data_IF_027674912634
#
_entry.id   IF_027674912634
#
_cell.length_a   1.000
_cell.length_b   1.000
_cell.length_c   1.000
_cell.angle_alpha   90.00
_cell.angle_beta   90.00
_cell.angle_gamma   90.00
#
_symmetry.space_group_name_H-M   'P 1'
#
loop_
_entity.id
_entity.type
_entity.pdbx_description
1 polymer ?
#
# COMPACT_ATOMS: atom_id res chain seq x y z
N UNK A 1 26.01 -19.51 44.81
CA UNK A 1 27.42 -18.29 44.55
C UNK A 1 27.90 -19.08 42.85
N UNK A 2 28.24 -17.55 41.94
CA UNK A 2 28.75 -17.50 40.85
C UNK A 2 27.87 -17.16 40.02
N UNK A 3 27.46 -15.63 39.83
CA UNK A 3 26.52 -14.64 38.76
C UNK A 3 27.54 -15.09 37.76
N UNK A 4 27.01 -15.26 36.37
CA UNK A 4 27.71 -14.63 35.39
C UNK A 4 26.73 -13.42 34.87
N UNK A 5 27.39 -12.23 35.06
CA UNK A 5 27.51 -10.56 34.66
C UNK A 5 27.36 -11.18 32.63
N UNK A 6 26.43 -11.30 32.26
CA UNK A 6 26.64 -10.66 30.96
C UNK A 6 26.98 -9.30 30.52
N UNK A 7 27.63 -8.82 30.58
CA UNK A 7 27.83 -6.98 29.67
C UNK A 7 27.45 -6.95 28.74
N UNK A 8 26.47 -6.50 28.34
CA UNK A 8 26.07 -5.17 27.22
C UNK A 8 26.70 -4.28 26.33
N UNK A 9 27.84 -4.99 25.67
CA UNK A 9 28.58 -3.74 24.95
C UNK A 9 28.39 -3.28 23.84
N UNK A 10 27.51 -2.23 23.19
CA UNK A 10 27.39 -1.77 22.31
C UNK A 10 27.89 -1.38 21.35
N UNK A 11 28.83 -2.26 20.50
CA UNK A 11 29.41 -2.20 19.32
C UNK A 11 28.86 -2.18 17.92
N UNK A 12 28.02 -0.87 17.41
CA UNK A 12 27.29 -0.48 16.77
C UNK A 12 28.14 -0.46 15.65
N UNK A 13 28.92 -1.46 14.92
CA UNK A 13 29.70 -2.03 13.88
C UNK A 13 29.85 -3.44 13.17
N UNK A 14 29.55 -3.18 11.98
CA UNK A 14 30.10 -4.10 11.10
C UNK A 14 28.67 -5.39 10.54
N UNK A 15 27.62 -5.23 10.46
CA UNK A 15 26.62 -5.66 9.49
C UNK A 15 26.71 -5.71 8.11
N UNK A 16 27.60 -5.49 7.65
CA UNK A 16 27.36 -5.79 5.72
C UNK A 16 26.89 -6.84 5.19
N UNK A 17 25.34 -6.65 5.21
CA UNK A 17 24.76 -7.97 4.84
C UNK A 17 23.25 -7.27 3.39
N UNK A 18 24.11 -6.16 2.89
CA UNK A 18 23.28 -5.88 1.77
C UNK A 18 23.62 -5.95 0.66
N UNK A 19 24.07 -6.91 -0.24
CA UNK A 19 24.47 -7.61 -0.84
C UNK A 19 24.20 -8.63 -1.73
N UNK A 20 23.04 -8.40 -2.61
CA UNK A 20 22.13 -9.59 -3.42
C UNK A 20 21.34 -8.95 -4.30
N UNK A 21 21.60 -7.74 -4.57
CA UNK A 21 20.94 -7.60 -6.08
C UNK A 21 21.86 -6.26 -6.87
N UNK A 22 22.40 -6.82 -7.85
CA UNK A 22 23.43 -5.97 -8.74
C UNK A 22 22.88 -4.60 -8.63
N UNK A 23 23.57 -3.50 -8.17
CA UNK A 23 23.43 -2.12 -7.74
C UNK A 23 23.72 -2.13 -9.56
N UNK A 24 22.53 -1.20 -11.03
CA UNK A 24 22.94 -1.50 -12.12
C UNK A 24 24.26 0.40 -12.41
N UNK A 25 24.76 0.59 -12.38
CA UNK A 25 25.28 1.88 -12.26
C UNK A 25 24.15 3.30 -13.29
N UNK A 26 23.27 4.22 -12.56
CA UNK A 26 22.52 4.73 -13.06
C UNK A 26 22.96 6.68 -13.07
N UNK A 27 24.01 6.34 -14.49
CA UNK A 27 25.00 7.89 -14.32
C UNK A 27 24.66 8.58 -15.54
N UNK A 28 23.39 7.87 -16.21
CA UNK A 28 22.98 8.69 -17.34
C UNK A 28 21.85 9.71 -17.38
N UNK A 29 20.78 8.93 -16.39
CA UNK A 29 19.54 10.20 -15.69
C UNK A 29 20.14 11.02 -15.18
N UNK A 30 20.51 11.32 -14.06
CA UNK A 30 21.15 12.86 -13.47
C UNK A 30 21.26 13.79 -14.54
N UNK A 31 21.48 13.37 -16.01
CA UNK A 31 22.11 14.58 -16.82
C UNK A 31 21.25 15.38 -17.12
N UNK A 32 20.04 14.36 -17.30
CA UNK A 32 18.41 15.85 -17.83
C UNK A 32 17.97 15.75 -17.11
N UNK A 33 17.94 15.84 -15.49
CA UNK A 33 17.03 16.19 -14.46
C UNK A 33 17.72 17.04 -13.40
N UNK A 34 18.92 17.33 -13.38
CA UNK A 34 19.49 17.96 -12.21
C UNK A 34 20.36 19.29 -13.10
N UNK A 35 20.55 19.56 -14.38
CA UNK A 35 21.33 20.76 -15.06
C UNK A 35 20.34 21.57 -14.82
N UNK A 36 19.23 21.29 -14.76
CA UNK A 36 17.95 22.87 -14.57
C UNK A 36 18.11 23.48 -13.19
N UNK A 37 18.85 22.83 -12.45
CA UNK A 37 19.20 23.79 -10.66
C UNK A 37 20.03 24.58 -10.53
N UNK A 38 20.92 24.70 -11.49
CA UNK A 38 21.97 26.06 -11.32
C UNK A 38 21.91 27.06 -12.28
N UNK A 39 21.59 27.93 -12.51
CA UNK A 39 21.79 29.22 -13.00
C UNK A 39 20.93 29.63 -13.01
N UNK A 40 20.92 31.40 -11.70
CA UNK A 40 20.11 32.17 -11.79
C UNK A 40 19.94 32.96 -12.59
N UNK A 41 18.44 32.94 -13.31
CA UNK A 41 17.66 34.07 -14.32
C UNK A 41 16.54 34.06 -13.88
N UNK A 42 15.63 35.01 -13.00
CA UNK A 42 14.59 35.62 -13.10
C UNK A 42 14.10 35.51 -14.41
N UNK A 43 13.05 35.05 -14.83
CA UNK A 43 11.94 34.58 -15.72
C UNK A 43 11.28 34.54 -15.93
N UNK A 44 10.35 35.35 -15.49
CA UNK A 44 9.05 35.11 -15.53
C UNK A 44 7.98 34.72 -16.51
N UNK A 45 8.26 33.22 -16.91
CA UNK A 45 7.59 32.26 -17.89
C UNK A 45 6.41 32.16 -17.51
N UNK A 46 5.09 32.75 -18.35
CA UNK A 46 3.70 32.12 -18.29
C UNK A 46 3.68 31.08 -18.58
N UNK A 47 2.80 30.95 -18.06
CA UNK A 47 2.69 28.97 -18.16
C UNK A 47 1.80 28.15 -19.62
N UNK A 48 2.55 27.86 -20.09
CA UNK A 48 1.43 27.41 -21.10
C UNK A 48 0.58 26.55 -21.02
N UNK A 49 -0.43 26.68 -21.45
CA UNK A 49 -1.73 26.15 -21.08
C UNK A 49 -1.54 24.71 -21.25
N UNK A 50 -1.65 24.09 -20.19
CA UNK A 50 -0.95 22.88 -20.05
C UNK A 50 -2.51 21.75 -20.80
N UNK A 51 -2.26 20.90 -21.60
CA UNK A 51 -2.90 20.28 -22.28
C UNK A 51 -3.98 19.25 -21.45
N UNK A 52 -5.05 19.20 -20.66
CA UNK A 52 -5.67 18.68 -19.94
C UNK A 52 -6.06 17.08 -20.19
N UNK A 53 -5.47 15.97 -20.33
CA UNK A 53 -5.65 14.63 -20.58
C UNK A 53 -7.04 14.42 -19.68
N UNK A 54 -8.32 14.05 -20.71
CA UNK A 54 -9.19 13.51 -19.92
C UNK A 54 -9.73 11.84 -20.26
N UNK A 55 -8.67 11.40 -21.30
CA UNK A 55 -8.62 10.26 -21.73
C UNK A 55 -7.66 9.33 -20.32
N UNK A 56 -6.88 9.55 -19.79
CA UNK A 56 -6.11 9.11 -18.40
C UNK A 56 -6.83 9.03 -17.11
N UNK A 57 -6.86 7.94 -16.40
CA UNK A 57 -7.53 7.56 -15.30
C UNK A 57 -6.71 8.78 -14.34
N UNK A 58 -6.95 9.61 -13.61
CA UNK A 58 -6.26 10.67 -12.66
C UNK A 58 -5.27 9.85 -11.49
N UNK A 59 -6.08 8.56 -10.88
CA UNK A 59 -5.81 8.03 -9.85
C UNK A 59 -4.80 7.20 -10.22
N UNK A 60 -4.37 6.26 -11.21
CA UNK A 60 -3.46 5.68 -12.09
C UNK A 60 -2.37 6.08 -12.55
N UNK A 61 -2.36 7.89 -12.98
CA UNK A 61 -1.65 8.50 -13.33
C UNK A 61 -0.65 8.92 -12.05
N UNK A 62 -1.29 9.07 -11.11
CA UNK A 62 -0.69 9.57 -9.52
C UNK A 62 -0.08 8.27 -8.90
N UNK A 63 -0.82 7.14 -8.74
CA UNK A 63 -0.04 5.82 -8.56
C UNK A 63 1.02 5.64 -9.21
N UNK A 64 1.33 5.63 -10.37
CA UNK A 64 2.51 5.31 -10.79
C UNK A 64 3.59 6.21 -10.75
N UNK A 65 3.42 7.36 -10.41
CA UNK A 65 4.66 8.70 -10.94
C UNK A 65 4.65 8.03 -8.88
N UNK A 66 4.20 7.76 -8.60
CA UNK A 66 4.10 7.88 -6.77
C UNK A 66 4.92 6.74 -6.74
N UNK A 67 4.77 5.04 -6.95
CA UNK A 67 5.38 3.99 -7.02
C UNK A 67 7.22 4.48 -7.77
N UNK A 68 7.13 5.09 -9.06
CA UNK A 68 8.48 5.93 -8.99
C UNK A 68 9.31 6.16 -7.87
N UNK A 69 8.17 7.38 -7.20
CA UNK A 69 9.14 7.96 -6.31
C UNK A 69 9.76 7.10 -4.98
N UNK A 70 8.61 6.44 -4.70
CA UNK A 70 9.26 5.44 -3.54
C UNK A 70 10.05 4.77 -3.61
N UNK A 71 10.83 4.24 -4.98
CA UNK A 71 11.74 3.10 -5.54
C UNK A 71 13.04 4.07 -6.28
N UNK A 72 12.68 5.27 -6.41
CA UNK A 72 14.25 5.79 -6.88
C UNK A 72 13.82 7.16 -6.14
N UNK A 73 13.45 7.65 -5.56
CA UNK A 73 13.10 8.96 -4.61
C UNK A 73 13.40 8.87 -2.84
N UNK A 74 12.99 7.45 -2.52
CA UNK A 74 13.04 6.92 -0.82
C UNK A 74 11.83 7.71 -0.30
N UNK A 75 10.52 8.05 -1.26
CA UNK A 75 9.47 8.51 -0.35
C UNK A 75 8.90 7.41 0.01
N UNK A 76 8.08 7.86 1.17
CA UNK A 76 6.87 7.07 1.75
C UNK A 76 5.76 6.66 1.05
N UNK A 77 5.30 5.47 1.01
CA UNK A 77 4.07 5.37 0.48
C UNK A 77 2.26 6.48 1.25
N UNK A 78 2.45 6.52 1.96
CA UNK A 78 1.58 7.16 2.87
C UNK A 78 1.65 9.08 2.45
N UNK A 79 2.48 9.86 1.78
CA UNK A 79 2.27 11.22 1.84
C UNK A 79 1.16 11.58 0.63
N UNK A 80 0.00 11.53 0.47
CA UNK A 80 -0.89 11.70 -0.13
C UNK A 80 -2.33 12.60 0.73
N UNK A 81 -1.61 13.33 1.77
CA UNK A 81 -2.18 14.20 2.56
C UNK A 81 -2.52 15.32 1.55
N UNK A 82 -3.62 15.84 1.02
CA UNK A 82 -3.50 16.95 0.43
C UNK A 82 -4.20 17.96 0.85
N UNK A 83 -4.87 18.12 1.91
CA UNK A 83 -5.63 19.28 2.84
C UNK A 83 -4.42 20.02 3.72
N UNK A 84 -3.62 19.23 4.04
CA UNK A 84 -2.89 19.77 5.72
C UNK A 84 -1.47 20.82 5.44
N UNK A 85 -1.00 20.40 4.66
CA UNK A 85 0.65 20.66 4.44
C UNK A 85 1.25 21.55 2.72
N UNK A 86 0.24 22.01 2.03
CA UNK A 86 0.91 22.67 0.48
C UNK A 86 1.35 21.19 -0.43
N UNK A 87 1.35 20.14 0.29
CA UNK A 87 2.10 18.71 -0.13
C UNK A 87 0.99 18.27 -1.51
N UNK A 88 -0.17 18.06 -1.11
CA UNK A 88 -1.13 17.97 -2.60
C UNK A 88 -0.81 18.87 -4.00
N UNK A 89 -0.90 20.16 -3.86
CA UNK A 89 -0.30 20.78 -5.41
C UNK A 89 1.34 20.56 -6.03
N UNK A 90 1.85 20.43 -4.77
CA UNK A 90 3.16 19.81 -5.21
C UNK A 90 3.22 18.51 -5.64
N UNK A 91 2.70 17.70 -5.22
CA UNK A 91 2.30 16.24 -5.69
C UNK A 91 1.59 16.25 -7.20
N UNK A 92 1.31 16.84 -7.21
CA UNK A 92 -0.17 17.37 -8.88
C UNK A 92 1.09 17.84 -9.97
N UNK A 93 1.84 19.02 -8.80
CA UNK A 93 2.80 19.22 -9.93
C UNK A 93 3.86 18.58 -10.50
N UNK A 94 4.11 17.87 -9.32
CA UNK A 94 5.13 16.81 -10.00
C UNK A 94 4.87 15.64 -10.87
N UNK A 95 3.26 15.22 -10.52
CA UNK A 95 2.84 14.37 -11.68
C UNK A 95 3.20 14.86 -12.68
N UNK A 96 2.65 16.08 -12.67
CA UNK A 96 2.46 17.21 -14.63
C UNK A 96 3.82 16.92 -14.86
N UNK A 97 4.84 17.61 -14.19
CA UNK A 97 6.58 17.67 -14.07
C UNK A 97 6.86 15.65 -14.78
N UNK A 98 6.42 15.38 -14.12
CA UNK A 98 7.12 13.77 -14.52
C UNK A 98 6.36 13.22 -15.81
N UNK A 99 4.99 13.45 -15.90
CA UNK A 99 4.26 12.52 -16.67
C UNK A 99 4.14 13.80 -18.44
N UNK A 100 4.02 14.76 -18.10
CA UNK A 100 4.02 15.87 -19.07
C UNK A 100 3.18 16.55 -19.93
N UNK A 101 1.63 15.67 -18.72
CA UNK A 101 0.41 16.58 -19.15
C UNK A 101 -0.33 16.46 -17.68
N UNK A 102 -1.18 17.27 -17.78
CA UNK A 102 -2.50 17.24 -16.44
C UNK A 102 -3.40 16.46 -16.77
N UNK A 103 -3.89 15.99 -15.40
CA UNK A 103 -4.75 15.12 -14.79
C UNK A 103 -5.78 16.14 -14.05
N UNK A 104 -7.17 15.69 -14.73
CA UNK A 104 -8.30 16.05 -13.55
C UNK A 104 -7.88 15.91 -12.00
N UNK A 105 -8.43 17.26 -11.31
CA UNK A 105 -8.18 16.59 -9.62
C UNK A 105 -9.07 15.63 -9.30
N UNK A 106 -8.11 14.99 -8.31
CA UNK A 106 -8.48 13.96 -7.45
C UNK A 106 -9.77 14.17 -6.79
N UNK A 107 -10.54 13.57 -6.50
CA UNK A 107 -11.52 13.91 -5.43
C UNK A 107 -11.36 12.97 -4.19
N UNK A 108 -12.08 12.84 -2.88
CA UNK A 108 -11.51 12.12 -2.02
C UNK A 108 -11.43 10.39 -2.35
N UNK A 109 -12.16 9.95 -3.50
CA UNK A 109 -12.80 8.39 -3.88
C UNK A 109 -11.43 8.33 -4.67
N UNK A 110 -10.85 8.91 -5.52
CA UNK A 110 -9.47 8.85 -6.60
C UNK A 110 -8.66 8.38 -5.28
N UNK A 111 -8.04 9.11 -4.12
CA UNK A 111 -7.36 9.37 -3.25
C UNK A 111 -7.33 8.28 -2.88
N UNK A 112 -8.34 7.73 -2.05
CA UNK A 112 -8.48 6.41 -1.50
C UNK A 112 -7.91 5.17 -2.61
N UNK A 113 -8.51 5.80 -3.07
CA UNK A 113 -7.90 4.30 -4.52
C UNK A 113 -6.49 4.41 -5.15
N UNK A 114 -5.71 5.21 -5.00
CA UNK A 114 -4.31 5.66 -5.00
C UNK A 114 -3.40 4.97 -3.80
N UNK A 115 -4.34 5.64 -2.67
CA UNK A 115 -3.57 4.98 -1.04
C UNK A 115 -4.10 2.82 -1.66
N UNK A 116 -4.96 2.70 -1.63
CA UNK A 116 -5.02 1.04 -2.05
C UNK A 116 -4.12 0.66 -3.15
N UNK A 117 -3.74 1.35 -4.04
CA UNK A 117 -3.69 0.82 -5.29
C UNK A 117 -1.39 1.03 -4.99
N UNK A 118 -1.43 2.42 -4.22
CA UNK A 118 0.23 1.84 -4.19
C UNK A 118 0.49 1.50 -2.93
N UNK A 119 -0.13 1.43 -1.85
CA UNK A 119 0.15 0.25 -0.70
C UNK A 119 -0.03 -1.19 -0.89
N UNK A 120 -1.10 -1.39 -1.96
CA UNK A 120 -0.81 -2.77 -2.48
C UNK A 120 -0.04 -3.17 -3.72
N UNK A 121 0.35 -2.56 -4.29
CA UNK A 121 1.23 -2.33 -5.39
C UNK A 121 2.81 -2.89 -4.59
N UNK A 122 2.90 -2.38 -3.27
CA UNK A 122 4.10 -2.07 -2.56
C UNK A 122 4.25 -3.84 -1.96
N UNK A 123 2.96 -3.78 -1.26
CA UNK A 123 3.03 -5.51 -0.31
C UNK A 123 2.77 -6.33 -1.42
N UNK A 124 2.49 -6.38 -2.45
CA UNK A 124 2.32 -7.59 -3.39
C UNK A 124 3.46 -7.45 -4.30
N UNK A 125 4.73 -6.43 -3.90
CA UNK A 125 5.68 -6.10 -5.09
C UNK A 125 6.69 -7.59 -5.49
N UNK A 126 6.92 -7.93 -4.90
CA UNK A 126 7.82 -9.51 -5.22
C UNK A 126 6.68 -10.31 -6.08
N UNK A 127 5.43 -10.91 -5.32
CA UNK A 127 4.19 -11.92 -6.15
C UNK A 127 4.18 -10.98 -7.24
N UNK A 128 4.19 -9.77 -7.72
CA UNK A 128 3.89 -8.79 -9.52
C UNK A 128 5.19 -8.97 -10.14
N UNK A 129 6.02 -8.57 -9.60
CA UNK A 129 7.28 -8.91 -10.23
C UNK A 129 7.71 -10.45 -11.12
N UNK A 130 7.52 -10.81 -10.02
CA UNK A 130 7.55 -12.71 -10.37
C UNK A 130 6.97 -13.06 -11.42
N UNK A 131 5.37 -13.05 -11.28
CA UNK A 131 4.36 -13.19 -13.02
C UNK A 131 4.85 -12.29 -13.85
N UNK A 132 5.20 -10.90 -13.67
CA UNK A 132 5.56 -10.06 -14.89
C UNK A 132 7.28 -10.34 -15.94
N UNK A 133 7.94 -11.10 -14.83
CA UNK A 133 9.07 -11.83 -15.22
C UNK A 133 8.71 -13.14 -15.94
N UNK A 134 7.96 -13.30 -15.14
CA UNK A 134 7.78 -15.38 -16.01
C UNK A 134 6.54 -14.53 -17.60
N UNK A 135 6.31 -14.11 -17.39
CA UNK A 135 4.91 -13.23 -18.48
C UNK A 135 5.95 -12.93 -19.76
N UNK A 136 7.38 -11.78 -19.12
CA UNK A 136 7.70 -11.54 -20.36
C UNK A 136 8.82 -12.40 -20.90
N UNK A 137 9.28 -13.62 -20.74
CA UNK A 137 9.86 -15.06 -20.75
C UNK A 137 11.41 -14.77 -20.80
N UNK A 138 12.08 -13.51 -20.74
CA UNK A 138 13.11 -12.84 -20.84
C UNK A 138 13.27 -11.84 -18.91
N UNK A 139 14.14 -12.44 -18.39
CA UNK A 139 14.85 -11.53 -17.33
C UNK A 139 15.47 -10.21 -17.69
N UNK A 140 15.75 -10.51 -18.81
CA UNK A 140 16.53 -8.90 -19.09
C UNK A 140 16.07 -8.16 -19.45
N UNK A 141 15.06 -8.27 -20.32
CA UNK A 141 13.38 -7.44 -21.03
C UNK A 141 12.87 -6.83 -19.47
N UNK A 142 12.75 -7.53 -18.31
CA UNK A 142 12.23 -6.96 -17.20
C UNK A 142 13.30 -6.08 -16.71
N UNK A 143 14.43 -6.31 -16.57
CA UNK A 143 15.59 -5.53 -16.35
C UNK A 143 16.33 -3.77 -16.84
N UNK A 144 15.84 -4.26 -17.91
CA UNK A 144 15.80 -3.14 -19.15
C UNK A 144 14.83 -1.96 -19.83
N UNK A 145 13.51 -2.47 -18.77
CA UNK A 145 12.44 -2.38 -18.58
C UNK A 145 12.23 -0.52 -18.20
N UNK A 146 11.83 0.27 -19.14
CA UNK A 146 11.66 1.87 -18.55
C UNK A 146 10.92 1.87 -17.38
N UNK A 147 11.20 2.20 -16.32
CA UNK A 147 10.84 2.41 -14.81
C UNK A 147 9.57 2.97 -14.65
N UNK A 148 8.84 4.20 -15.39
CA UNK A 148 7.68 4.37 -16.03
C UNK A 148 6.92 3.01 -16.16
N UNK A 149 7.01 2.47 -17.18
CA UNK A 149 6.49 1.39 -17.87
C UNK A 149 6.16 0.15 -16.93
N UNK A 150 7.23 -0.31 -16.19
CA UNK A 150 7.34 -0.87 -14.89
C UNK A 150 5.74 -0.87 -13.98
N UNK A 151 5.97 0.45 -13.56
CA UNK A 151 4.84 0.70 -12.36
C UNK A 151 3.61 0.69 -13.25
N UNK A 152 3.00 1.26 -14.46
CA UNK A 152 2.03 0.67 -14.99
C UNK A 152 2.01 -0.60 -15.03
N UNK A 153 2.38 -1.69 -15.41
CA UNK A 153 2.26 -2.79 -15.79
C UNK A 153 2.31 -3.38 -14.07
N UNK A 154 2.90 -3.12 -13.21
CA UNK A 154 2.63 -3.36 -11.75
C UNK A 154 1.17 -2.82 -10.95
N UNK A 155 1.28 -1.89 -11.13
CA UNK A 155 -0.66 -1.44 -11.37
C UNK A 155 -1.04 -2.03 -11.80
N UNK A 156 -1.20 -2.44 -12.87
CA UNK A 156 -1.92 -3.40 -14.07
C UNK A 156 -2.67 -4.38 -13.49
N UNK A 157 -1.35 -5.09 -12.99
CA UNK A 157 -1.29 -6.52 -12.58
C UNK A 157 -2.16 -6.60 -11.05
N UNK A 158 -1.89 -5.28 -10.09
CA UNK A 158 -2.47 -5.53 -8.72
C UNK A 158 -3.57 -5.81 -8.91
N UNK A 159 -4.45 -4.79 -9.60
CA UNK A 159 -5.67 -4.00 -10.03
C UNK A 159 -6.26 -5.59 -10.53
N UNK A 160 -5.70 -6.54 -11.38
CA UNK A 160 -6.45 -7.64 -12.16
C UNK A 160 -6.32 -8.52 -10.63
N UNK A 161 -5.05 -9.17 -10.27
CA UNK A 161 -5.10 -10.13 -8.96
C UNK A 161 -5.72 -9.83 -7.90
N UNK A 162 -5.70 -8.92 -7.32
CA UNK A 162 -5.76 -8.12 -6.00
C UNK A 162 -7.05 -7.56 -5.61
N UNK A 163 -7.30 -6.39 -6.55
CA UNK A 163 -8.54 -5.58 -6.31
C UNK A 163 -9.94 -6.44 -6.89
N UNK A 164 -9.74 -7.66 -8.19
CA UNK A 164 -10.64 -8.38 -8.77
C UNK A 164 -11.21 -6.87 -9.96
N UNK A 165 -10.45 -5.86 -10.01
CA UNK A 165 -11.07 -4.69 -11.05
C UNK A 165 -11.35 -5.65 -12.66
N UNK A 166 -12.48 -5.33 -13.17
CA UNK A 166 -13.10 -6.39 -14.07
C UNK A 166 -11.73 -6.16 -14.97
N UNK A 167 -11.23 -6.51 -15.84
CA UNK A 167 -9.75 -6.59 -16.43
C UNK A 167 -10.26 -6.23 -17.59
N UNK A 168 -11.37 -6.28 -18.32
CA UNK A 168 -12.06 -5.77 -19.69
C UNK A 168 -13.51 -5.10 -19.02
N UNK A 169 -13.39 -4.17 -18.61
CA UNK A 169 -14.84 -3.46 -18.37
C UNK A 169 -15.67 -3.02 -19.37
N UNK A 170 -15.18 -3.43 -20.81
CA UNK A 170 -16.06 -3.94 -21.65
C UNK A 170 -15.11 -4.27 -23.17
N UNK A 171 -15.00 -5.86 -23.41
CA UNK A 171 -14.20 -6.50 -24.84
C UNK A 171 -15.19 -7.19 -25.23
N UNK A 172 -15.88 -7.08 -25.97
CA UNK A 172 -15.22 -7.36 -27.34
C UNK A 172 -16.13 -6.10 -28.13
N UNK A 173 -15.09 -5.48 -29.52
CA UNK A 173 -15.79 -4.46 -30.19
C UNK A 173 -17.12 -4.82 -31.11
N UNK A 174 -16.73 -5.83 -31.19
CA UNK A 174 -18.10 -6.90 -32.57
C UNK A 174 -19.26 -6.91 -31.22
N UNK A 175 -19.08 -7.33 -29.70
CA UNK A 175 -20.25 -7.37 -29.11
C UNK A 175 -20.74 -5.58 -28.56
N UNK A 176 -19.79 -4.79 -28.77
CA UNK A 176 -20.09 -3.46 -28.36
C UNK A 176 -20.73 -2.49 -29.29
N UNK A 177 -20.66 -3.07 -30.65
CA UNK A 177 -21.25 -1.93 -31.60
C UNK A 177 -22.95 -2.51 -31.88
N UNK A 178 -23.27 -3.78 -30.93
CA UNK A 178 -24.45 -4.65 -31.38
C UNK A 178 -25.51 -3.82 -29.80
N UNK A 179 -24.55 -3.89 -28.86
CA UNK A 179 -24.93 -2.54 -27.42
C UNK A 179 -25.78 -1.21 -27.66
N UNK A 180 -24.23 -0.56 -28.42
CA UNK A 180 -24.75 0.89 -28.22
C UNK A 180 -25.70 0.72 -29.42
N UNK A 181 -25.95 0.10 -29.85
CA UNK A 181 -27.64 0.28 -30.89
C UNK A 181 -28.87 0.24 -29.39
N UNK A 182 -29.00 0.33 -28.76
CA UNK A 182 -29.94 -0.13 -27.54
C UNK A 182 -29.75 0.77 -26.58
N UNK A 183 -31.17 1.75 -26.88
CA UNK A 183 -30.60 3.19 -26.15
C UNK A 183 -31.06 3.11 -24.34
N UNK A 184 -31.09 1.92 -24.02
CA UNK A 184 -30.88 1.58 -22.26
C UNK A 184 -29.20 1.86 -22.03
N UNK A 185 -28.24 1.46 -23.04
CA UNK A 185 -27.19 1.28 -22.40
C UNK A 185 -26.53 2.71 -22.96
N UNK A 186 -26.50 3.80 -23.52
CA UNK A 186 -25.94 4.65 -24.06
C UNK A 186 -25.24 5.35 -22.88
N UNK A 187 -25.17 5.48 -21.48
CA UNK A 187 -25.36 6.13 -20.38
C UNK A 187 -23.81 5.75 -19.59
N UNK A 188 -23.43 3.93 -20.13
CA UNK A 188 -22.18 3.65 -18.77
C UNK A 188 -20.83 3.13 -20.06
N UNK A 189 -20.22 4.21 -19.68
CA UNK A 189 -18.47 3.68 -20.45
C UNK A 189 -17.70 3.74 -18.95
N UNK A 190 -17.59 1.97 -18.95
CA UNK A 190 -16.79 1.47 -17.73
C UNK A 190 -15.55 1.01 -18.59
N UNK A 191 -14.80 1.63 -18.85
CA UNK A 191 -13.72 1.71 -19.70
C UNK A 191 -12.93 0.11 -18.98
N UNK A 192 -11.96 -0.72 -19.00
CA UNK A 192 -11.49 -1.45 -18.45
C UNK A 192 -10.22 -0.94 -18.19
N UNK A 193 -9.71 -1.69 -16.75
CA UNK A 193 -8.84 -1.73 -15.75
C UNK A 193 -7.15 -1.53 -17.05
N UNK A 194 -7.53 -2.59 -17.70
CA UNK A 194 -6.29 -3.03 -18.65
C UNK A 194 -6.27 -1.87 -19.78
N UNK A 195 -7.71 -1.01 -20.32
CA UNK A 195 -7.58 -0.18 -21.22
C UNK A 195 -7.01 0.76 -20.50
N UNK A 196 -7.26 1.49 -19.50
CA UNK A 196 -7.07 2.47 -18.76
C UNK A 196 -5.37 2.71 -19.12
N UNK A 197 -4.42 1.25 -18.18
CA UNK A 197 -3.28 1.49 -17.91
C UNK A 197 -2.68 1.18 -19.64
N UNK A 198 -3.60 1.01 -20.69
CA UNK A 198 -2.95 0.60 -21.68
C UNK A 198 -2.83 2.00 -22.49
N UNK A 199 -3.93 3.27 -21.99
CA UNK A 199 -4.09 4.95 -22.38
C UNK A 199 -3.22 5.08 -21.30
N UNK A 200 -3.01 5.05 -20.11
CA UNK A 200 -1.66 6.06 -19.65
C UNK A 200 -0.44 5.24 -20.21
N UNK A 201 -0.01 4.02 -20.98
CA UNK A 201 1.33 3.91 -21.47
C UNK A 201 1.28 4.83 -22.59
N UNK A 202 0.25 4.31 -23.41
CA UNK A 202 0.34 5.08 -25.13
C UNK A 202 0.60 6.77 -24.76
N UNK A 203 -0.06 7.30 -23.71
CA UNK A 203 0.26 8.82 -23.81
C UNK A 203 1.44 9.13 -23.12
N UNK A 204 1.78 8.58 -21.91
CA UNK A 204 2.99 9.11 -21.28
C UNK A 204 4.59 8.44 -21.93
N UNK A 205 4.12 7.40 -22.44
CA UNK A 205 5.52 7.33 -22.92
C UNK A 205 5.82 6.86 -24.41
N UNK A 206 4.88 6.13 -25.12
CA UNK A 206 4.67 5.76 -26.37
C UNK A 206 3.61 4.83 -26.69
N UNK A 207 3.10 4.94 -27.97
CA UNK A 207 2.04 3.71 -28.47
C UNK A 207 2.63 2.38 -28.48
N UNK A 208 3.60 1.93 -28.52
CA UNK A 208 4.24 1.11 -28.66
C UNK A 208 4.66 0.46 -26.94
N UNK A 209 4.56 0.82 -26.60
CA UNK A 209 4.86 0.64 -24.86
C UNK A 209 2.87 0.53 -24.55
N UNK A 210 2.13 0.89 -25.12
CA UNK A 210 0.62 0.71 -24.65
C UNK A 210 0.04 -1.08 -25.06
N UNK A 211 0.95 -1.20 -26.26
CA UNK A 211 0.74 -2.45 -27.03
C UNK A 211 1.24 -3.49 -26.35
N UNK A 212 2.63 -3.21 -25.64
CA UNK A 212 3.17 -4.13 -24.92
C UNK A 212 2.47 -4.43 -23.31
N UNK A 213 1.95 -3.49 -22.77
CA UNK A 213 1.15 -3.67 -21.79
C UNK A 213 -0.51 -4.35 -21.70
N UNK A 214 -1.02 -3.99 -23.25
CA UNK A 214 -2.02 -4.58 -23.72
C UNK A 214 -2.01 -6.15 -23.65
N UNK A 215 -0.59 -6.47 -24.70
CA UNK A 215 -0.20 -8.41 -24.91
C UNK A 215 -0.26 -8.47 -23.41
N UNK A 216 0.58 -8.22 -22.66
CA UNK A 216 0.88 -8.70 -21.28
C UNK A 216 -0.50 -8.83 -20.21
N UNK A 217 -1.42 -8.07 -20.04
CA UNK A 217 -2.17 -7.41 -19.18
C UNK A 217 -3.42 -9.15 -20.39
N UNK A 218 -3.53 -9.05 -21.34
CA UNK A 218 -4.69 -10.06 -21.87
C UNK A 218 -3.79 -11.21 -21.31
N UNK A 219 -2.44 -11.65 -21.71
CA UNK A 219 -1.80 -13.02 -20.92
C UNK A 219 -1.88 -12.70 -20.00
N UNK A 220 -2.04 -12.02 -19.34
CA UNK A 220 -2.57 -12.31 -17.56
C UNK A 220 -3.45 -12.72 -17.41
N UNK A 221 -4.53 -11.98 -18.10
CA UNK A 221 -5.97 -12.11 -17.60
C UNK A 221 -6.23 -13.63 -18.14
N UNK A 222 -5.91 -14.34 -19.45
CA UNK A 222 -6.06 -15.53 -19.81
C UNK A 222 -5.30 -16.58 -18.80
N UNK A 223 -4.73 -16.72 -17.96
CA UNK A 223 -3.68 -17.01 -17.37
C UNK A 223 -4.64 -17.51 -15.94
N UNK A 224 -5.26 -16.21 -15.25
CA UNK A 224 -6.04 -16.16 -14.34
C UNK A 224 -7.22 -17.09 -14.57
N UNK A 225 -7.80 -17.08 -15.89
CA UNK A 225 -9.45 -17.26 -16.00
C UNK A 225 -9.37 -18.96 -15.95
N UNK A 226 -7.92 -19.75 -16.72
CA UNK A 226 -7.54 -20.78 -16.88
C UNK A 226 -6.55 -21.18 -15.49
N UNK A 227 -6.74 -20.76 -14.30
CA UNK A 227 -6.09 -20.71 -13.04
C UNK A 227 -4.60 -21.35 -13.47
N UNK A 228 -3.93 -21.02 -14.31
CA UNK A 228 -2.35 -21.51 -15.02
C UNK A 228 -1.77 -20.35 -14.93
N UNK A 229 -1.82 -19.63 -13.74
CA UNK A 229 -0.73 -18.46 -13.13
C UNK A 229 0.74 -19.45 -12.89
N UNK A 230 1.95 -19.03 -13.43
CA UNK A 230 3.15 -19.37 -13.42
C UNK A 230 3.58 -19.30 -11.78
N UNK A 231 3.00 -19.72 -11.20
CA UNK A 231 3.54 -19.44 -9.66
C UNK A 231 4.66 -20.76 -9.11
N UNK A 232 5.30 -20.19 -8.15
CA UNK A 232 6.58 -21.10 -7.50
C UNK A 232 5.85 -22.22 -6.84
N UNK A 233 6.92 -23.43 -7.33
CA UNK A 233 6.18 -24.46 -6.16
C UNK A 233 6.96 -24.43 -5.07
N UNK A 234 6.48 -24.69 -3.94
CA UNK A 234 7.14 -25.37 -2.59
C UNK A 234 7.79 -26.44 -2.42
N UNK A 235 8.70 -26.61 -3.29
CA UNK A 235 9.44 -27.75 -3.35
C UNK A 235 10.89 -27.89 -3.10
N UNK A 236 11.43 -28.90 -2.43
CA UNK A 236 12.75 -29.13 -2.36
C UNK A 236 13.14 -28.87 -1.40
N UNK A 237 14.32 -28.37 -1.16
CA UNK A 237 15.09 -28.18 -0.08
C UNK A 237 14.78 -27.11 0.90
N UNK A 238 15.04 -26.47 2.02
CA UNK A 238 14.44 -25.16 2.92
C UNK A 238 14.59 -23.71 2.33
N UNK A 239 15.64 -23.88 1.62
CA UNK A 239 15.86 -22.46 0.97
C UNK A 239 15.28 -22.25 -0.26
N UNK A 240 15.05 -23.50 -1.29
CA UNK A 240 14.13 -23.16 -2.44
C UNK A 240 12.44 -23.18 -1.91
N UNK A 241 12.40 -23.72 -0.55
CA UNK A 241 11.04 -24.07 -0.29
C UNK A 241 10.84 -22.11 0.62
N UNK A 242 11.83 -21.48 1.02
CA UNK A 242 11.61 -20.26 1.74
C UNK A 242 11.72 -19.05 0.72
N UNK A 243 11.82 -19.38 -0.56
CA UNK A 243 12.18 -18.85 -1.75
C UNK A 243 10.86 -18.45 -2.14
N UNK A 244 10.28 -20.10 -2.69
CA UNK A 244 8.62 -20.19 -2.90
C UNK A 244 7.61 -19.00 -2.08
N UNK A 245 8.00 -19.49 -0.87
CA UNK A 245 6.61 -18.90 0.13
C UNK A 245 7.04 -17.22 0.04
N UNK A 246 8.36 -17.13 0.19
CA UNK A 246 8.61 -15.49 0.25
C UNK A 246 8.03 -14.61 -1.30
N UNK A 247 8.13 -15.37 -2.44
CA UNK A 247 7.72 -14.82 -3.80
C UNK A 247 5.40 -14.89 -3.15
N UNK A 248 4.90 -15.89 -3.00
CA UNK A 248 3.91 -16.34 -2.90
C UNK A 248 3.30 -15.37 -1.86
N UNK A 249 3.90 -14.80 -0.73
CA UNK A 249 3.43 -14.11 0.23
C UNK A 249 4.30 -12.89 0.21
N UNK A 250 4.50 -13.06 -1.13
CA UNK A 250 5.57 -11.12 -1.00
C UNK A 250 6.20 -10.40 0.48
N UNK A 251 6.85 -11.32 1.20
CA UNK A 251 7.94 -11.16 1.79
C UNK A 251 9.12 -11.22 1.56
N UNK A 252 10.05 -10.91 2.72
CA UNK A 252 11.56 -10.57 1.83
C UNK A 252 11.96 -12.35 2.41
N UNK A 253 12.74 -13.24 2.03
CA UNK A 253 13.19 -14.50 1.97
C UNK A 253 13.89 -14.44 3.39
N UNK A 254 14.75 -13.88 3.76
CA UNK A 254 15.55 -13.71 5.08
C UNK A 254 14.36 -13.92 6.43
N UNK A 255 13.11 -13.11 6.08
CA UNK A 255 12.26 -13.08 6.97
C UNK A 255 11.34 -14.27 7.11
N UNK A 256 10.59 -15.06 5.94
CA UNK A 256 10.69 -16.11 5.81
C UNK A 256 11.43 -16.71 6.27
N UNK A 257 12.81 -16.72 6.03
CA UNK A 257 13.43 -18.12 6.72
C UNK A 257 13.73 -17.62 8.20
N UNK A 258 13.77 -17.14 8.48
CA UNK A 258 13.81 -16.62 10.05
C UNK A 258 12.26 -17.12 10.88
N UNK A 259 10.81 -16.46 10.28
CA UNK A 259 9.61 -17.33 10.62
C UNK A 259 9.63 -18.46 10.36
N UNK A 260 9.72 -18.93 9.49
CA UNK A 260 9.89 -20.97 9.12
C UNK A 260 10.72 -21.32 10.70
N UNK A 261 11.63 -20.68 10.76
CA UNK A 261 12.86 -21.52 11.95
C UNK A 261 12.38 -21.20 13.39
N UNK A 262 11.35 -20.20 13.69
CA UNK A 262 10.84 -20.33 15.00
C UNK A 262 9.20 -20.58 15.40
N UNK A 263 8.39 -20.04 14.24
CA UNK A 263 7.09 -20.59 14.30
C UNK A 263 6.95 -22.00 13.79
N UNK A 264 7.68 -22.68 12.95
CA UNK A 264 7.25 -23.75 11.48
C UNK A 264 6.79 -23.20 10.52
N UNK A 265 7.49 -23.94 9.27
CA UNK A 265 6.16 -23.68 8.10
C UNK A 265 4.59 -23.27 8.15
N UNK A 266 3.69 -23.74 8.77
CA UNK A 266 2.37 -23.77 8.43
C UNK A 266 2.18 -22.45 9.17
N UNK A 267 2.62 -22.24 10.63
CA UNK A 267 2.20 -20.93 11.21
C UNK A 267 3.07 -19.51 10.64
N UNK A 268 4.74 -20.31 10.09
CA UNK A 268 4.56 -18.77 8.95
C UNK A 268 3.57 -18.56 7.99
N UNK A 269 3.26 -19.91 7.21
CA UNK A 269 2.40 -19.09 6.00
C UNK A 269 1.06 -18.40 6.84
N UNK A 270 0.69 -18.34 8.06
CA UNK A 270 -0.37 -17.84 8.62
C UNK A 270 -0.08 -16.79 8.67
N UNK A 271 0.91 -16.35 9.73
CA UNK A 271 1.60 -14.74 9.42
C UNK A 271 1.93 -14.09 8.26
N UNK A 272 1.98 -14.81 7.40
CA UNK A 272 2.54 -14.18 5.94
C UNK A 272 0.70 -14.14 5.66
N UNK A 273 -0.03 -14.59 5.49
CA UNK A 273 -1.32 -14.56 4.81
C UNK A 273 -1.64 -13.42 6.07
N UNK A 274 -1.77 -13.35 6.98
CA UNK A 274 -2.52 -12.22 7.93
C UNK A 274 -1.74 -10.91 7.68
N UNK A 275 -0.55 -10.83 7.56
CA UNK A 275 -0.35 -9.61 7.03
C UNK A 275 -0.18 -8.88 5.90
N UNK A 276 -0.49 -9.72 5.16
CA UNK A 276 -1.64 -9.55 3.37
C UNK A 276 -2.67 -9.00 3.10
N UNK A 277 -3.75 -9.57 4.87
CA UNK A 277 -4.96 -9.21 4.70
C UNK A 277 -5.45 -7.93 4.50
N UNK A 278 -6.11 -7.26 4.60
CA UNK A 278 -6.74 -5.81 4.78
C UNK A 278 -6.82 -5.88 5.84
N UNK A 279 -5.87 -4.10 6.17
CA UNK A 279 -5.93 -3.65 7.48
C UNK A 279 -7.30 -3.51 8.16
N UNK A 280 -7.59 -3.38 9.33
CA UNK A 280 -8.64 -2.93 10.15
C UNK A 280 -7.88 -1.87 10.92
N UNK A 281 -8.28 -1.22 11.51
CA UNK A 281 -8.61 0.74 12.20
C UNK A 281 -9.31 -0.05 13.80
N UNK A 282 -8.37 0.42 14.69
CA UNK A 282 -8.94 -0.14 15.87
C UNK A 282 -8.64 1.59 16.12
N UNK A 283 -10.44 1.35 16.97
CA UNK A 283 -10.64 3.02 17.31
C UNK A 283 -10.84 2.48 19.07
N UNK A 284 -10.02 3.90 19.95
CA UNK A 284 -10.39 4.06 21.14
C UNK A 284 -10.93 5.02 21.89
N UNK A 285 -11.67 4.64 22.58
CA UNK A 285 -12.73 5.45 23.11
C UNK A 285 -11.85 6.54 24.15
N UNK A 286 -12.15 7.73 24.11
CA UNK A 286 -11.71 8.78 25.06
C UNK A 286 -12.51 9.06 26.22
N UNK A 287 -12.37 7.77 27.71
CA UNK A 287 -13.02 7.88 29.12
C UNK A 287 -12.79 8.96 29.77
N UNK A 288 -11.11 9.53 29.36
CA UNK A 288 -10.90 11.13 30.10
C UNK A 288 -12.05 12.00 30.18
N UNK A 289 -13.03 12.02 28.35
CA UNK A 289 -14.37 12.96 28.35
C UNK A 289 -15.72 12.56 28.39
N UNK A 290 -15.37 11.42 29.66
CA UNK A 290 -16.81 10.63 29.63
C UNK A 290 -17.33 9.76 28.78
N UNK A 291 -16.54 9.46 27.29
CA UNK A 291 -16.75 8.67 26.48
C UNK A 291 -16.73 7.16 26.45
N UNK A 292 -17.50 6.60 26.74
CA UNK A 292 -17.11 4.83 26.62
C UNK A 292 -17.00 4.25 25.59
N UNK A 293 -16.49 3.01 25.53
CA UNK A 293 -17.00 1.80 24.58
C UNK A 293 -18.06 1.99 24.30
N UNK A 294 -19.31 1.84 25.02
CA UNK A 294 -20.85 1.89 24.65
C UNK A 294 -21.34 3.04 23.99
N UNK A 295 -20.79 3.85 24.46
CA UNK A 295 -21.16 5.18 23.63
C UNK A 295 -20.62 5.62 22.26
N UNK A 296 -19.31 5.04 21.92
CA UNK A 296 -18.81 4.78 20.28
C UNK A 296 -19.73 3.99 19.46
N UNK A 297 -19.92 2.42 20.44
CA UNK A 297 -20.58 1.27 19.29
C UNK A 297 -22.15 2.22 18.69
N UNK A 298 -22.98 2.68 20.04
CA UNK A 298 -24.10 3.60 19.97
C UNK A 298 -24.24 4.47 18.54
N UNK A 299 -22.74 5.25 18.61
CA UNK A 299 -22.52 5.92 17.13
C UNK A 299 -22.03 5.51 16.08
N UNK A 300 -21.23 4.14 16.25
CA UNK A 300 -21.09 3.14 15.11
C UNK A 300 -22.50 2.30 14.22
N UNK A 301 -23.12 2.10 15.20
CA UNK A 301 -24.87 1.83 14.93
C UNK A 301 -24.96 2.95 14.13
N UNK A 302 -25.21 3.87 14.62
CA UNK A 302 -26.17 5.23 14.27
C UNK A 302 -25.44 5.82 12.36
N UNK A 303 -24.32 5.71 12.59
CA UNK A 303 -23.27 5.76 11.53
C UNK A 303 -23.61 4.94 10.41
N UNK A 304 -23.80 3.36 10.89
CA UNK A 304 -23.84 2.31 10.29
C UNK A 304 -23.09 1.75 9.63
N UNK A 305 -21.81 1.82 10.78
CA UNK A 305 -20.66 1.69 10.30
C UNK A 305 -20.51 0.04 11.09
N UNK A 306 -20.00 -1.04 9.81
CA UNK A 306 -19.37 -2.35 10.95
C UNK A 306 -18.29 -2.27 11.76
N UNK A 307 -19.04 -2.56 12.88
CA UNK A 307 -17.62 -3.06 13.51
C UNK A 307 -18.18 -4.20 14.68
N UNK A 308 -16.58 -4.53 15.27
CA UNK A 308 -16.29 -5.58 15.87
C UNK A 308 -15.96 -5.14 17.62
N UNK A 309 -16.33 -5.58 18.35
CA UNK A 309 -15.80 -5.22 19.90
C UNK A 309 -14.47 -5.67 20.06
N UNK A 310 -13.27 -5.40 20.90
CA UNK A 310 -11.96 -5.69 20.87
C UNK A 310 -12.29 -6.79 22.51
N UNK A 311 -11.69 -7.98 21.97
CA UNK A 311 -11.83 -9.56 22.82
C UNK A 311 -11.56 -9.24 24.40
N UNK A 312 -9.43 -8.37 24.31
CA UNK A 312 -8.86 -8.03 25.06
C UNK A 312 -9.21 -6.85 25.89
N UNK A 313 -9.76 -5.42 25.59
CA UNK A 313 -9.64 -4.04 25.78
C UNK A 313 -11.09 -3.64 25.84
N UNK A 314 -11.14 -3.05 27.12
CA UNK A 314 -12.91 -2.61 27.64
C UNK A 314 -13.10 -0.93 26.71
N UNK A 315 -11.93 -0.55 25.78
CA UNK A 315 -11.77 0.71 25.31
C UNK A 315 -11.99 0.92 23.85
N UNK A 316 -12.10 -0.14 23.34
CA UNK A 316 -11.63 -0.45 21.97
C UNK A 316 -12.67 -1.16 21.19
N UNK A 317 -12.82 -0.48 20.14
CA UNK A 317 -13.57 -0.91 19.04
C UNK A 317 -13.05 -0.69 17.97
N UNK A 318 -13.09 -2.36 16.84
CA UNK A 318 -11.99 -2.40 15.58
C UNK A 318 -13.40 -2.04 14.08
N UNK A 319 -13.11 -1.25 13.34
CA UNK A 319 -13.41 -1.79 12.35
C UNK A 319 -12.85 -1.70 11.09
N UNK A 320 -13.67 -2.62 9.75
CA UNK A 320 -12.82 -2.68 8.86
C UNK A 320 -13.23 -1.43 7.58
N UNK A 321 -14.59 -1.25 7.55
CA UNK A 321 -14.70 -0.26 6.47
C UNK A 321 -15.56 0.90 7.26
N UNK A 322 -15.76 2.20 6.83
CA UNK A 322 -16.80 3.33 7.30
C UNK A 322 -15.56 4.47 7.93
N UNK A 323 -14.25 4.22 8.05
CA UNK A 323 -13.68 5.17 8.34
C UNK A 323 -13.85 6.71 8.09
N UNK A 324 -14.39 6.74 6.73
CA UNK A 324 -14.50 7.91 6.07
C UNK A 324 -15.86 8.89 6.79
N UNK A 325 -16.77 7.84 7.87
CA UNK A 325 -18.45 8.22 7.94
C UNK A 325 -17.66 9.04 9.30
N UNK A 326 -16.97 7.95 10.03
CA UNK A 326 -16.59 8.25 11.56
C UNK A 326 -15.22 10.00 11.25
N UNK A 327 -14.99 10.08 10.41
CA UNK A 327 -14.17 11.37 10.24
C UNK A 327 -15.34 12.60 9.79
N UNK A 328 -16.28 11.93 8.90
CA UNK A 328 -16.92 13.20 8.75
C UNK A 328 -18.08 13.65 9.88
N UNK A 329 -18.09 12.44 10.41
CA UNK A 329 -18.89 12.40 11.80
C UNK A 329 -18.41 13.43 12.99
N UNK A 330 -17.19 13.67 13.00
CA UNK A 330 -16.34 14.65 13.91
C UNK A 330 -15.86 13.74 14.94
N UNK A 331 -16.30 12.25 15.21
CA UNK A 331 -15.21 11.83 16.01
C UNK A 331 -14.54 12.00 16.40
N UNK A 332 -13.34 12.06 15.55
CA UNK A 332 -11.28 12.20 15.83
C UNK A 332 -11.44 13.38 16.10
N UNK A 333 -12.26 14.51 15.42
CA UNK A 333 -11.50 16.00 15.61
C UNK A 333 -12.50 16.61 16.81
N UNK A 334 -13.04 15.73 17.17
CA UNK A 334 -13.96 16.05 19.05
C UNK A 334 -13.17 15.31 20.01
N UNK A 335 -12.40 14.59 19.64
CA UNK A 335 -11.34 13.85 20.31
C UNK A 335 -11.87 13.12 21.00
N UNK A 336 -13.60 12.07 20.65
CA UNK A 336 -14.27 11.50 21.55
C UNK A 336 -13.80 9.95 21.34
N UNK A 337 -12.89 9.97 20.19
CA UNK A 337 -11.91 8.32 20.43
C UNK A 337 -10.79 8.58 19.44
N UNK A 338 -9.83 7.72 19.27
CA UNK A 338 -8.74 8.14 18.22
C UNK A 338 -8.30 6.88 17.78
N UNK A 339 -7.60 6.83 16.94
CA UNK A 339 -7.30 5.42 15.83
C UNK A 339 -5.54 4.99 16.63
N UNK A 340 -5.78 4.02 17.10
CA UNK A 340 -5.08 3.15 18.07
C UNK A 340 -4.60 1.75 18.18
N UNK A 341 -3.44 0.75 17.61
CA UNK A 341 -3.99 0.02 17.68
C UNK A 341 -3.81 -0.70 19.20
N UNK A 342 -4.35 -2.05 19.37
CA UNK A 342 -4.76 -2.38 20.18
C UNK A 342 -3.54 -3.24 21.20
N UNK A 343 -2.41 -3.84 20.13
CA UNK A 343 -1.01 -3.74 20.76
C UNK A 343 -0.27 -2.74 21.77
N UNK A 344 -0.72 -1.54 20.76
CA UNK A 344 -0.30 -0.17 21.58
C UNK A 344 -1.15 0.17 23.11
N UNK A 345 -2.36 -0.13 22.78
CA UNK A 345 -3.23 0.18 23.69
C UNK A 345 -3.27 -0.92 24.99
N UNK A 346 -2.99 -1.82 25.02
CA UNK A 346 -2.15 -3.03 25.66
C UNK A 346 -1.44 -2.75 26.77
N UNK A 347 0.05 -1.92 25.78
CA UNK A 347 0.92 -0.88 26.92
C UNK A 347 0.61 -0.24 27.58
N UNK A 348 -0.64 0.70 27.59
CA UNK A 348 -0.78 1.73 28.76
C UNK A 348 -1.85 1.21 29.72
N UNK A 349 -2.44 -0.36 29.07
CA UNK A 349 -3.19 -0.84 30.14
C UNK A 349 -2.07 -1.67 31.21
N UNK A 350 -1.19 -1.89 31.06
CA UNK A 350 -0.07 -2.68 31.83
C UNK A 350 0.72 -1.42 32.90
N UNK A 351 0.69 -0.09 32.20
CA UNK A 351 1.36 0.83 32.63
C UNK A 351 0.55 1.33 34.21
N UNK A 352 -0.68 1.83 33.46
CA UNK A 352 -1.51 2.14 34.19
C UNK A 352 -1.94 1.38 35.40
N UNK A 353 -1.90 -0.08 35.46
CA UNK A 353 -1.99 -1.00 36.52
C UNK A 353 -1.30 -0.98 37.75
N UNK A 354 0.15 -0.47 37.33
CA UNK A 354 1.49 0.00 37.47
C UNK A 354 1.65 1.25 38.52
N UNK A 355 0.84 2.25 37.86
CA UNK A 355 0.50 3.39 38.58
C UNK A 355 -0.81 3.61 39.44
N UNK A 356 -2.01 3.04 39.11
CA UNK A 356 -2.59 2.71 40.15
C UNK A 356 -2.30 1.70 41.46
N UNK A 357 -1.48 0.73 40.85
CA UNK A 357 -1.34 -0.03 42.53
C UNK A 357 0.19 0.86 43.25
N UNK A 358 0.89 2.03 42.39
CA UNK A 358 1.57 2.82 43.40
C UNK A 358 1.01 3.83 43.94
N UNK A 359 -0.25 4.16 42.94
CA UNK A 359 -0.77 5.86 43.94
C UNK A 359 -1.64 5.08 44.79
N UNK A 360 -2.22 3.88 44.79
CA UNK A 360 -3.18 3.57 45.86
C UNK A 360 -2.24 3.11 47.08
N UNK A 361 -1.06 2.70 46.77
CA UNK A 361 0.01 2.07 48.38
C UNK A 361 -0.12 3.48 49.03
N UNK A 362 0.66 4.74 48.23
CA UNK A 362 0.92 6.00 49.08
C UNK A 362 0.25 6.88 49.48
N UNK A 363 -1.47 6.63 48.88
CA UNK A 363 -2.48 6.82 49.96
C UNK A 363 -3.22 6.46 51.20
N UNK A 364 -2.62 4.92 50.91
CA UNK A 364 -3.28 3.88 52.30
C UNK A 364 -1.60 3.72 53.22
N UNK A 365 -0.54 3.71 53.19
CA UNK A 365 0.27 3.69 54.09
C UNK A 365 0.56 2.52 54.50
N UNK A 366 -0.46 1.15 53.55
CA UNK A 366 0.04 -0.01 53.94
C UNK A 366 1.36 -1.13 52.97
N UNK A 367 1.94 -1.41 53.37
CA UNK A 367 2.81 -2.08 52.73
C UNK A 367 1.99 -3.34 51.70
N UNK A 368 1.94 -3.92 51.16
CA UNK A 368 1.37 -5.07 50.38
C UNK A 368 2.84 -6.38 50.53
N UNK A 369 1.74 -6.96 51.34
CA UNK A 369 1.94 -8.38 51.98
C UNK A 369 2.44 -9.30 50.88
N UNK A 370 3.43 -9.66 50.22
CA UNK A 370 4.26 -10.51 49.36
C UNK A 370 4.37 -11.91 49.88
N UNK A 371 2.85 -12.60 49.91
CA UNK A 371 2.77 -14.33 50.04
C UNK A 371 1.56 -14.84 49.44
N UNK A 372 1.51 -14.65 48.17
CA UNK A 372 0.82 -15.60 47.34
C UNK A 372 1.30 -15.51 46.10
N UNK A 373 2.07 -15.41 45.05
CA UNK A 373 2.73 -15.88 43.95
C UNK A 373 2.99 -16.93 43.95
#
# INVERSE_FOLDING_TARGET
>A
MEGLHFHFSTSLSNISLFSDFPKTPFSTWKSRTIQAQKQGLEKTTTPRPNKLNLQVSPHRAVSAVRLMRIEYGGAFADLLNTKGKGSGANEMGYVERTLGFCTRKLDDRDLRLVTDIVGGTIRWRRYLDHLIVALCHDERVFRSMEPLLLQILRIGFYEILKLDMPPYAVVDETKWQILRSLPAFQSYTVKGCADENVTLAKVALRPGAGNMVNGILRRLVFLKENNSLPLPKVEGNDRMQARALATLYSHPVWMVRRWIKYLGQEEAKRLMAWNNCDPSFSLRANTAKGFSRADLVKRLETLKVPHELSRNLDDFVRITTGMQNIIQAGLLKDGLCSVQDESTGQLFFSDCVTFRCSVISRRNGTKPDISSM
#
